data_IF_275910411032
#
_entry.id   IF_275910411032
#
_cell.length_a   1.000
_cell.length_b   1.000
_cell.length_c   1.000
_cell.angle_alpha   90.00
_cell.angle_beta   90.00
_cell.angle_gamma   90.00
#
_symmetry.space_group_name_H-M   'P 1'
#
loop_
_entity.id
_entity.type
_entity.pdbx_description
1 polymer ?
#
# COMPACT_ATOMS: atom_id res chain seq x y z
N UNK A 1 1.59 -3.22 -6.24
CA UNK A 1 3.41 -3.41 -6.33
C UNK A 1 3.59 -1.76 -6.45
N UNK A 2 3.86 -1.16 -8.00
CA UNK A 2 4.67 -0.05 -8.06
C UNK A 2 4.09 0.89 -7.42
N UNK A 3 5.11 1.94 -7.58
CA UNK A 3 5.01 2.94 -7.16
C UNK A 3 5.65 4.29 -7.70
N UNK A 4 5.49 5.74 -7.39
CA UNK A 4 5.91 6.82 -8.35
C UNK A 4 7.15 6.84 -8.85
N UNK A 5 8.27 6.84 -7.88
CA UNK A 5 9.96 6.12 -8.29
C UNK A 5 9.89 5.30 -8.51
N UNK A 6 8.73 4.14 -8.68
CA UNK A 6 9.50 2.65 -9.03
C UNK A 6 8.73 1.83 -9.43
N UNK A 7 8.82 1.49 -10.99
CA UNK A 7 8.23 0.66 -11.86
C UNK A 7 8.82 -0.57 -12.07
N UNK A 8 9.44 -0.55 -12.34
CA UNK A 8 10.49 -1.49 -13.37
C UNK A 8 11.91 -2.61 -12.23
N UNK A 9 12.41 -1.57 -11.35
CA UNK A 9 13.32 -1.86 -10.31
C UNK A 9 13.03 -2.16 -8.75
N UNK A 10 11.67 -3.38 -8.88
CA UNK A 10 11.28 -3.36 -7.60
C UNK A 10 12.20 -3.64 -5.99
N UNK A 11 13.06 -3.61 -6.42
CA UNK A 11 14.25 -3.86 -4.94
C UNK A 11 14.64 -2.33 -4.31
N UNK A 12 14.23 -1.32 -5.00
CA UNK A 12 14.27 0.10 -4.64
C UNK A 12 12.92 0.50 -4.04
N UNK A 13 11.81 -0.33 -3.83
CA UNK A 13 10.49 0.38 -3.81
C UNK A 13 10.99 1.02 -2.77
N UNK A 14 10.55 2.24 -2.28
CA UNK A 14 10.46 2.97 -0.61
C UNK A 14 9.33 3.08 0.31
N UNK A 15 8.07 2.20 -0.16
CA UNK A 15 6.89 1.88 0.90
C UNK A 15 7.42 0.89 2.33
N UNK A 16 7.65 1.00 3.12
CA UNK A 16 8.25 0.64 4.17
C UNK A 16 7.26 -0.17 4.69
N UNK A 17 7.47 -1.75 5.21
CA UNK A 17 7.29 -2.59 6.43
C UNK A 17 7.85 -2.73 7.83
N UNK A 18 7.52 -2.20 8.94
CA UNK A 18 8.14 -2.63 10.11
C UNK A 18 7.30 -3.74 10.59
N UNK A 19 8.00 -4.68 11.58
CA UNK A 19 7.35 -5.02 12.18
C UNK A 19 7.43 -4.85 13.76
N UNK A 20 6.16 -4.96 14.28
CA UNK A 20 6.63 -4.41 15.69
C UNK A 20 6.17 -5.62 17.11
N UNK A 21 7.54 -5.55 17.16
CA UNK A 21 7.32 -6.82 18.64
C UNK A 21 6.14 -6.54 19.53
N UNK A 22 5.78 -5.58 20.16
CA UNK A 22 4.75 -5.43 21.09
C UNK A 22 3.50 -5.55 20.86
N UNK A 23 2.93 -5.55 19.45
CA UNK A 23 1.89 -5.83 19.41
C UNK A 23 1.77 -7.03 18.62
N UNK A 24 3.11 -7.42 17.66
CA UNK A 24 3.40 -8.50 16.73
C UNK A 24 2.41 -8.55 15.40
N UNK A 25 2.72 -7.17 15.10
CA UNK A 25 2.03 -6.90 14.09
C UNK A 25 3.15 -6.07 12.99
N UNK A 26 2.39 -6.36 11.40
CA UNK A 26 3.23 -5.46 10.99
C UNK A 26 3.19 -3.95 10.85
N UNK A 27 3.65 -3.17 10.28
CA UNK A 27 3.22 -1.60 9.85
C UNK A 27 3.62 -1.45 9.03
N UNK A 28 3.12 -0.88 7.60
CA UNK A 28 2.97 -0.33 6.52
C UNK A 28 2.95 1.19 6.45
N UNK A 29 4.20 1.71 6.07
CA UNK A 29 4.34 3.30 6.01
C UNK A 29 5.04 3.95 4.47
N UNK A 30 4.42 4.70 4.04
CA UNK A 30 5.08 5.49 2.75
C UNK A 30 5.36 7.07 3.23
N UNK A 31 6.96 6.53 3.22
CA UNK A 31 7.68 7.60 3.62
C UNK A 31 8.19 9.24 2.84
N UNK A 32 7.63 9.03 1.61
CA UNK A 32 7.55 10.46 0.57
C UNK A 32 6.74 10.08 -0.35
N UNK A 33 6.36 11.45 -0.96
CA UNK A 33 5.72 11.18 -1.93
C UNK A 33 5.90 10.02 -3.39
N UNK A 34 7.37 9.66 -3.77
CA UNK A 34 7.59 9.08 -4.67
C UNK A 34 7.12 7.35 -3.95
N UNK A 35 7.41 7.21 -3.09
CA UNK A 35 6.69 6.13 -2.44
C UNK A 35 5.35 5.73 -2.61
N UNK A 36 4.59 6.59 -2.39
CA UNK A 36 3.02 6.26 -3.28
C UNK A 36 2.81 4.88 -3.74
N UNK A 37 1.91 4.21 -3.67
CA UNK A 37 1.75 3.18 -4.74
C UNK A 37 0.63 3.72 -5.39
N UNK A 38 1.53 3.68 -7.00
CA UNK A 38 0.98 4.00 -8.46
C UNK A 38 0.19 3.16 -9.32
N UNK A 39 -0.82 3.53 -10.35
CA UNK A 39 -1.67 3.20 -11.03
C UNK A 39 -2.29 1.91 -10.02
N UNK A 40 -2.48 1.99 -9.09
CA UNK A 40 -2.98 0.92 -8.55
C UNK A 40 -4.67 0.43 -9.14
N UNK A 41 -4.75 -0.55 -10.31
CA UNK A 41 -6.16 -1.04 -10.58
C UNK A 41 -7.27 -1.36 -9.71
N UNK A 42 -8.41 -0.42 -10.10
CA UNK A 42 -9.85 -0.51 -8.96
C UNK A 42 -9.28 0.20 -7.51
N UNK A 43 -8.44 0.72 -7.03
CA UNK A 43 -7.84 1.07 -5.77
C UNK A 43 -8.69 2.79 -6.05
N UNK A 44 -8.78 3.17 -6.57
CA UNK A 44 -9.53 4.31 -6.35
C UNK A 44 -10.79 4.67 -5.53
N UNK A 45 -11.96 4.14 -6.13
CA UNK A 45 -13.04 3.39 -5.97
C UNK A 45 -13.68 2.24 -5.36
N UNK A 46 -13.28 0.98 -5.78
CA UNK A 46 -14.03 0.01 -5.67
C UNK A 46 -13.08 -1.28 -4.80
N UNK A 47 -11.81 -1.14 -4.62
CA UNK A 47 -11.08 -1.97 -3.81
C UNK A 47 -11.31 -1.73 -2.19
N UNK A 48 -11.69 -3.15 -1.78
CA UNK A 48 -11.39 -3.21 -0.33
C UNK A 48 -10.03 -3.24 0.28
N UNK A 49 -9.14 -3.90 -0.35
CA UNK A 49 -8.01 -4.49 0.37
C UNK A 49 -6.98 -4.41 -1.27
N UNK A 50 -5.60 -4.07 -0.32
CA UNK A 50 -4.74 -4.23 -1.36
C UNK A 50 -3.42 -5.18 -0.97
N UNK A 51 -2.91 -5.83 -2.02
CA UNK A 51 -1.61 -6.36 -1.84
C UNK A 51 -0.07 -5.38 -1.62
N UNK A 52 0.19 -4.95 -0.66
CA UNK A 52 1.40 -4.29 -0.73
C UNK A 52 2.26 -4.93 -0.92
N UNK A 53 3.50 -4.36 -1.95
CA UNK A 53 4.82 -5.10 -1.81
C UNK A 53 5.53 -3.63 -0.91
N UNK A 54 6.60 -3.93 -0.02
CA UNK A 54 7.56 -3.17 0.77
C UNK A 54 8.41 -4.03 1.28
N UNK A 55 10.10 -3.27 1.15
CA UNK A 55 11.08 -3.95 2.04
C UNK A 55 10.59 -4.36 3.56
N UNK A 56 10.60 -5.17 4.10
CA UNK A 56 10.16 -5.76 5.75
C UNK A 56 11.23 -5.68 6.88
N UNK A 57 11.11 -4.79 7.41
CA UNK A 57 12.70 -4.41 8.92
C UNK A 57 12.27 -5.27 9.87
N UNK A 58 12.69 -5.92 9.68
CA UNK A 58 12.69 -6.80 11.46
C UNK A 58 13.68 -6.06 12.16
N UNK A 59 13.82 -6.33 13.63
CA UNK A 59 14.51 -5.82 14.60
C UNK A 59 16.18 -4.47 13.71
N UNK A 60 15.55 -3.49 12.99
CA UNK A 60 16.34 -2.78 11.80
C UNK A 60 17.05 -3.81 10.64
N UNK A 61 17.11 -4.76 10.33
CA UNK A 61 17.37 -5.76 9.75
C UNK A 61 16.38 -5.60 8.08
N UNK A 62 16.81 -5.14 6.92
CA UNK A 62 15.72 -4.99 6.27
C UNK A 62 16.08 -6.97 5.24
N UNK A 63 15.06 -7.37 5.08
CA UNK A 63 14.61 -8.57 4.73
C UNK A 63 14.30 -9.39 3.59
N UNK A 64 14.68 -7.63 2.82
CA UNK A 64 13.92 -7.46 1.17
C UNK A 64 12.60 -7.41 0.82
N UNK A 65 11.86 -6.95 -0.19
CA UNK A 65 10.54 -6.91 -0.56
C UNK A 65 9.36 -8.33 -0.05
N UNK A 66 8.66 -8.09 0.59
CA UNK A 66 7.28 -8.80 0.82
C UNK A 66 6.27 -8.37 0.28
N UNK A 67 5.21 -9.52 0.40
CA UNK A 67 3.47 -8.52 -0.10
C UNK A 67 2.97 -8.90 1.47
N UNK A 68 2.37 -7.97 2.02
CA UNK A 68 1.08 -7.85 3.01
C UNK A 68 0.10 -7.32 2.61
N UNK A 69 -0.66 -7.47 3.34
CA UNK A 69 -2.53 -7.24 3.18
C UNK A 69 -2.60 -6.12 3.78
N UNK A 70 -3.37 -5.04 3.11
CA UNK A 70 -3.91 -3.75 3.63
C UNK A 70 -5.50 -3.73 3.38
N UNK A 71 -6.24 -3.55 4.77
CA UNK A 71 -7.60 -2.94 4.52
C UNK A 71 -7.43 -1.22 4.02
N UNK A 72 -8.09 -1.22 2.90
CA UNK A 72 -8.17 0.10 2.53
C UNK A 72 -9.29 0.58 2.87
N UNK A 73 -10.53 0.06 2.36
CA UNK A 73 -11.60 0.26 3.02
C UNK A 73 -12.46 -0.67 3.83
N UNK A 74 -13.37 -0.11 4.62
CA UNK A 74 -14.04 -0.97 5.45
C UNK A 74 -15.23 -1.34 4.69
N UNK A 75 -16.43 -1.78 5.66
CA UNK A 75 -17.71 -2.78 4.97
C UNK A 75 -18.22 -2.21 4.19
N UNK A 76 -18.11 -0.73 4.70
CA UNK A 76 -19.26 0.52 3.54
C UNK A 76 -18.79 1.20 2.90
N UNK A 77 -17.41 1.00 2.49
CA UNK A 77 -16.33 1.52 1.23
C UNK A 77 -16.35 2.86 2.05
N UNK A 78 -15.81 2.81 3.30
CA UNK A 78 -15.27 4.79 3.68
C UNK A 78 -13.55 3.96 3.66
N UNK A 79 -13.29 5.08 2.87
CA UNK A 79 -11.09 4.85 3.76
C UNK A 79 -10.53 4.80 5.15
N UNK A 80 -9.94 3.33 5.13
CA UNK A 80 -9.36 3.03 6.37
C UNK A 80 -8.81 4.31 7.44
N UNK A 81 -8.61 4.52 8.33
CA UNK A 81 -8.03 5.18 9.18
C UNK A 81 -6.26 5.43 8.25
N UNK A 82 -5.84 5.93 8.13
CA UNK A 82 -4.49 6.45 7.79
C UNK A 82 -4.12 6.11 6.35
N UNK A 83 -5.33 5.90 5.80
CA UNK A 83 -5.35 5.29 4.10
C UNK A 83 -5.60 6.46 3.38
N UNK A 84 -5.04 7.05 2.82
CA UNK A 84 -4.77 7.89 1.55
C UNK A 84 -4.87 7.44 0.37
N UNK A 85 -6.45 8.10 -0.66
CA UNK A 85 -6.49 7.44 -1.93
C UNK A 85 -7.24 8.84 -2.53
N UNK A 86 -6.20 8.69 -4.23
CA UNK A 86 -6.74 9.40 -5.33
C UNK A 86 -6.39 9.31 -6.64
N UNK A 87 -7.45 9.43 -7.63
CA UNK A 87 -7.49 8.71 -8.65
C UNK A 87 -6.61 9.34 -9.54
N UNK A 88 -6.16 8.00 -10.53
CA UNK A 88 -4.53 8.72 -11.41
C UNK A 88 -5.36 9.60 -12.57
N UNK A 89 -6.64 9.71 -12.45
CA UNK A 89 -7.45 10.85 -13.34
C UNK A 89 -7.44 10.07 -14.72
N UNK A 90 -7.41 10.72 -15.76
CA UNK A 90 -8.11 9.94 -17.33
C UNK A 90 -6.65 9.71 -17.57
N UNK A 91 -6.79 8.23 -18.23
CA UNK A 91 -6.09 7.53 -19.25
C UNK A 91 -6.09 7.53 -20.54
N UNK A 92 -4.88 7.11 -21.13
CA UNK A 92 -4.99 7.00 -22.61
C UNK A 92 -5.81 5.91 -23.34
N UNK A 93 -6.52 5.18 -22.22
CA UNK A 93 -6.90 3.69 -22.54
C UNK A 93 -7.82 3.36 -21.75
N UNK A 94 -8.59 2.51 -21.08
CA UNK A 94 -8.73 1.63 -20.17
C UNK A 94 -9.58 2.59 -19.05
N UNK A 95 -10.19 3.30 -19.43
CA UNK A 95 -10.73 4.79 -18.47
C UNK A 95 -11.99 4.24 -17.80
N UNK A 96 -12.47 2.58 -17.64
CA UNK A 96 -13.16 1.99 -17.11
C UNK A 96 -12.72 1.46 -15.98
N UNK A 97 -11.43 1.24 -15.69
CA UNK A 97 -10.75 0.77 -14.50
C UNK A 97 -9.91 2.13 -14.07
N UNK A 98 -10.64 2.61 -12.48
CA UNK A 98 -10.52 3.60 -11.41
C UNK A 98 -9.19 3.31 -10.92
N UNK A 99 -7.43 3.34 -11.76
CA UNK A 99 -6.50 3.46 -11.17
C UNK A 99 -6.25 4.61 -10.13
N UNK A 100 -6.03 3.84 -8.99
CA UNK A 100 -5.64 4.63 -7.82
C UNK A 100 -4.12 5.00 -7.42
N UNK A 101 -4.00 5.90 -6.93
CA UNK A 101 -2.61 6.38 -5.80
C UNK A 101 -3.02 6.04 -4.39
N UNK A 102 -2.00 5.38 -3.64
CA UNK A 102 -2.08 4.91 -2.41
C UNK A 102 -1.07 5.69 -1.69
N UNK A 103 -1.43 5.96 -0.54
CA UNK A 103 -0.26 6.06 0.99
C UNK A 103 -0.96 5.45 1.89
N UNK A 104 0.14 5.08 2.92
CA UNK A 104 -0.02 4.67 4.18
C UNK A 104 0.53 5.49 5.04
N UNK A 105 -0.40 5.66 6.41
CA UNK A 105 0.58 6.64 7.44
C UNK A 105 -0.04 5.56 8.97
N UNK A 106 1.35 4.68 8.83
CA UNK A 106 1.72 3.38 9.58
C UNK A 106 0.45 2.57 9.82
N UNK A 107 -0.26 2.09 9.17
CA UNK A 107 -1.24 0.85 8.74
C UNK A 107 -0.88 -0.07 8.81
N UNK A 108 -1.60 -1.30 9.53
CA UNK A 108 -1.13 -2.75 10.18
C UNK A 108 -1.89 -3.64 9.54
N UNK A 109 -1.05 -4.55 8.81
CA UNK A 109 -1.67 -5.52 8.00
C UNK A 109 -1.52 -6.91 9.15
N UNK A 110 -3.24 -6.76 9.37
CA UNK A 110 -3.37 -7.75 10.32
C UNK A 110 -4.26 -8.92 9.55
N UNK A 111 -3.83 -10.04 9.59
CA UNK A 111 -4.96 -11.07 9.10
C UNK A 111 -6.11 -11.35 9.18
N UNK A 112 -7.13 -11.22 8.55
CA UNK A 112 -8.23 -11.54 8.41
C UNK A 112 -8.98 -12.56 9.71
N UNK A 113 -9.03 -11.87 10.99
CA UNK A 113 -9.94 -12.70 12.03
C UNK A 113 -9.10 -12.89 13.59
N UNK A 114 -8.28 -11.58 13.64
CA UNK A 114 -8.13 -10.94 15.10
C UNK A 114 -8.44 -10.04 15.56
#
# INVERSE_FOLDING_TARGET
MSELGHGSNVREVETVTTYDSNTQEFVINTPCESAQKFWIGEAANHATHAIVFSPLNINRSNQGVHAFIAQIRDADGYLCQNVWIADCGRKIGLNGVDNGQIWFGNVYSRGYGM
#
